data_IF_315287808759
#
_entry.id   IF_315287808759
#
_cell.length_a   1.000
_cell.length_b   1.000
_cell.length_c   1.000
_cell.angle_alpha   90.00
_cell.angle_beta   90.00
_cell.angle_gamma   90.00
#
_symmetry.space_group_name_H-M   'P 1'
#
loop_
_entity.id
_entity.type
_entity.pdbx_description
1 polymer ?
#
# COMPACT_ATOMS: atom_id res chain seq x y z
N UNK A 1 -28.19 -67.19 -31.37
CA UNK A 1 -26.96 -66.61 -31.75
C UNK A 1 -26.59 -65.88 -30.49
N UNK A 2 -25.48 -66.46 -29.47
CA UNK A 2 -25.02 -66.05 -28.47
C UNK A 2 -24.77 -64.00 -28.00
N UNK A 3 -25.28 -64.08 -27.52
CA UNK A 3 -25.01 -63.01 -25.62
C UNK A 3 -23.84 -62.70 -25.48
N UNK A 4 -24.12 -61.02 -25.64
CA UNK A 4 -22.92 -60.79 -24.41
C UNK A 4 -21.49 -60.93 -24.60
N UNK A 5 -20.54 -59.77 -24.72
CA UNK A 5 -19.25 -59.58 -24.36
C UNK A 5 -19.32 -58.15 -24.37
N UNK A 6 -19.31 -57.68 -23.08
CA UNK A 6 -18.68 -57.03 -21.75
C UNK A 6 -17.84 -55.68 -21.57
N UNK A 7 -18.46 -55.24 -21.06
CA UNK A 7 -17.71 -53.92 -21.10
C UNK A 7 -16.51 -53.63 -19.83
N UNK A 8 -15.60 -52.65 -20.10
CA UNK A 8 -14.40 -52.15 -19.50
C UNK A 8 -13.27 -53.18 -19.02
N UNK A 9 -12.03 -52.75 -18.72
CA UNK A 9 -11.38 -51.27 -18.30
C UNK A 9 -10.44 -50.71 -18.52
N UNK A 10 -9.93 -49.38 -18.75
CA UNK A 10 -8.48 -48.92 -18.57
C UNK A 10 -7.54 -49.70 -17.79
N UNK A 11 -6.40 -49.56 -18.16
CA UNK A 11 -5.20 -49.68 -17.14
C UNK A 11 -4.16 -49.10 -18.44
N UNK A 12 -3.67 -47.87 -18.28
CA UNK A 12 -1.99 -47.78 -18.33
C UNK A 12 -1.38 -46.95 -16.93
N UNK A 13 -0.63 -48.34 -16.50
CA UNK A 13 0.01 -47.66 -15.66
C UNK A 13 0.22 -46.78 -14.86
N UNK A 14 0.34 -46.72 -13.46
CA UNK A 14 0.41 -45.77 -12.03
C UNK A 14 2.06 -45.91 -11.73
N UNK A 15 2.96 -45.20 -11.53
CA UNK A 15 3.90 -45.04 -10.48
C UNK A 15 5.00 -45.75 -10.70
N UNK A 16 6.50 -45.20 -10.41
CA UNK A 16 6.74 -44.81 -9.79
C UNK A 16 8.31 -43.54 -10.14
N UNK A 17 8.08 -42.37 -9.89
CA UNK A 17 9.53 -41.46 -9.11
C UNK A 17 10.24 -42.06 -8.05
N UNK A 18 11.18 -41.71 -8.07
CA UNK A 18 11.71 -40.50 -7.35
C UNK A 18 13.01 -39.47 -7.85
N UNK A 19 13.36 -38.10 -8.16
CA UNK A 19 13.90 -37.39 -7.39
C UNK A 19 13.82 -35.94 -7.93
N UNK A 20 13.18 -35.18 -7.18
CA UNK A 20 13.38 -33.83 -7.07
C UNK A 20 14.83 -33.49 -6.20
N UNK A 21 14.92 -32.10 -6.59
CA UNK A 21 15.14 -31.30 -6.15
C UNK A 21 14.66 -30.16 -6.58
N UNK A 22 13.05 -29.47 -6.02
CA UNK A 22 12.77 -27.95 -5.54
C UNK A 22 14.19 -26.77 -6.48
N UNK A 23 13.71 -26.50 -7.42
CA UNK A 23 14.32 -24.52 -7.72
C UNK A 23 13.98 -24.07 -6.81
N UNK A 24 14.18 -24.34 -5.55
CA UNK A 24 14.03 -23.08 -4.26
C UNK A 24 14.69 -21.46 -4.79
N UNK A 25 13.50 -20.86 -4.93
CA UNK A 25 13.86 -19.19 -4.83
C UNK A 25 14.63 -18.93 -3.20
N UNK A 26 16.07 -18.89 -3.44
CA UNK A 26 16.79 -18.90 -2.17
C UNK A 26 15.79 -17.32 -1.64
N UNK A 27 15.49 -17.50 -0.54
CA UNK A 27 14.97 -16.46 0.34
C UNK A 27 15.99 -15.77 0.86
N UNK A 28 16.13 -14.87 -0.11
CA UNK A 28 17.37 -13.62 0.78
C UNK A 28 17.15 -12.97 1.78
N UNK A 29 17.61 -13.89 2.42
CA UNK A 29 17.31 -13.85 3.95
C UNK A 29 18.08 -12.24 4.41
N UNK A 30 16.78 -11.29 4.36
CA UNK A 30 17.05 -9.74 4.97
C UNK A 30 17.99 -9.92 6.14
N UNK A 31 19.44 -9.37 5.80
CA UNK A 31 20.30 -9.77 6.81
C UNK A 31 20.16 -8.78 8.01
N UNK A 32 19.57 -9.63 9.17
CA UNK A 32 19.46 -9.00 10.41
C UNK A 32 20.91 -8.31 10.60
N UNK A 33 20.61 -6.81 10.74
CA UNK A 33 21.14 -5.95 11.54
C UNK A 33 21.14 -6.27 13.33
N UNK A 34 22.16 -6.93 13.51
CA UNK A 34 22.40 -7.14 14.81
C UNK A 34 23.01 -5.92 15.52
N UNK A 35 21.86 -5.67 16.52
CA UNK A 35 22.79 -4.61 17.62
C UNK A 35 24.15 -4.56 18.14
N UNK A 36 24.19 -3.31 17.26
CA UNK A 36 25.69 -3.64 18.04
C UNK A 36 26.15 -2.84 19.41
N UNK A 37 26.83 -4.03 19.80
CA UNK A 37 26.85 -4.21 21.55
C UNK A 37 27.70 -2.89 21.99
N UNK A 38 26.84 -1.77 21.64
CA UNK A 38 27.08 -0.47 22.30
C UNK A 38 27.40 -0.54 24.15
N UNK A 39 28.69 -1.34 24.64
CA UNK A 39 29.15 -1.14 25.83
C UNK A 39 28.55 -0.01 26.80
N UNK A 40 27.30 -0.48 28.03
CA UNK A 40 27.07 0.44 28.99
C UNK A 40 28.10 1.32 29.96
N UNK A 41 28.73 2.10 29.59
CA UNK A 41 29.43 2.78 30.26
C UNK A 41 29.17 4.53 30.50
N UNK A 42 28.06 4.46 30.33
CA UNK A 42 27.75 6.14 31.01
C UNK A 42 28.58 6.14 32.33
N UNK A 43 29.21 6.61 32.95
CA UNK A 43 29.79 7.46 33.63
C UNK A 43 28.69 8.52 34.25
N UNK A 44 28.05 8.09 35.54
CA UNK A 44 27.11 9.18 36.24
C UNK A 44 28.01 10.71 36.00
N UNK A 45 27.89 11.08 35.30
CA UNK A 45 28.20 13.37 35.38
C UNK A 45 27.11 13.73 35.77
N UNK A 46 26.68 14.05 36.77
CA UNK A 46 25.99 15.09 37.51
C UNK A 46 26.26 16.63 36.63
N UNK A 47 25.76 16.40 35.64
CA UNK A 47 25.54 17.92 35.27
C UNK A 47 24.35 18.45 35.42
N UNK A 48 24.35 19.80 36.24
CA UNK A 48 23.04 20.69 36.93
C UNK A 48 22.70 21.35 35.43
N UNK A 49 21.53 20.94 35.26
CA UNK A 49 20.73 21.46 33.93
C UNK A 49 20.75 23.42 34.14
N UNK A 50 21.43 24.32 33.85
CA UNK A 50 20.89 25.81 33.92
C UNK A 50 19.38 25.74 33.35
N UNK A 51 18.43 26.26 33.96
CA UNK A 51 16.93 26.59 33.71
C UNK A 51 17.00 27.89 32.54
N UNK A 52 17.01 28.19 31.46
CA UNK A 52 17.14 29.60 30.96
C UNK A 52 15.34 29.69 30.85
N UNK A 53 15.68 30.46 31.62
CA UNK A 53 14.67 31.84 31.47
C UNK A 53 14.26 32.09 30.62
N UNK A 54 12.93 32.72 30.44
CA UNK A 54 11.41 32.92 29.17
C UNK A 54 12.23 34.19 28.55
N UNK A 55 12.53 33.33 27.13
CA UNK A 55 12.69 34.58 26.14
C UNK A 55 11.58 34.44 25.02
N UNK A 56 10.64 34.85 25.16
CA UNK A 56 9.43 35.06 24.49
C UNK A 56 9.59 35.28 22.63
N UNK A 57 10.00 34.27 22.22
CA UNK A 57 10.05 34.41 20.85
C UNK A 57 8.68 34.55 19.98
N UNK A 58 8.54 35.49 19.68
CA UNK A 58 6.84 35.43 19.22
C UNK A 58 7.43 34.75 17.82
N UNK A 59 6.67 33.86 17.48
CA UNK A 59 6.91 33.10 16.22
C UNK A 59 5.57 34.60 15.44
N UNK A 60 5.75 35.16 14.15
CA UNK A 60 4.69 35.40 13.24
C UNK A 60 3.52 34.77 13.40
N UNK A 61 2.74 34.93 12.98
CA UNK A 61 1.39 35.14 13.05
C UNK A 61 1.12 34.27 11.44
N UNK A 62 0.70 32.83 10.68
CA UNK A 62 0.71 32.89 9.33
C UNK A 62 -0.24 33.43 9.07
N UNK A 63 -0.12 34.22 7.69
CA UNK A 63 -0.88 34.90 6.80
C UNK A 63 -1.90 34.23 6.50
N UNK A 64 -2.94 34.73 7.03
CA UNK A 64 -4.50 35.01 6.48
C UNK A 64 -4.97 33.44 5.19
N UNK A 65 -4.61 32.35 5.72
CA UNK A 65 -5.68 31.24 5.29
C UNK A 65 -6.82 30.85 5.26
N UNK A 66 -7.38 31.68 4.13
CA UNK A 66 -8.82 31.49 3.72
C UNK A 66 -9.07 30.39 3.45
N UNK A 67 -8.85 29.54 4.37
CA UNK A 67 -9.92 28.34 4.65
C UNK A 67 -11.25 28.20 4.89
N UNK A 68 -12.44 28.43 3.77
CA UNK A 68 -13.68 28.38 4.21
C UNK A 68 -13.89 26.83 4.40
N UNK A 69 -13.36 26.13 5.00
CA UNK A 69 -13.46 24.91 5.28
C UNK A 69 -14.27 25.24 6.86
N UNK A 70 -15.30 25.27 6.27
CA UNK A 70 -16.00 25.12 7.95
C UNK A 70 -15.94 23.65 8.52
N UNK A 71 -14.86 23.67 9.72
CA UNK A 71 -14.38 22.39 10.12
C UNK A 71 -15.90 21.44 10.55
N UNK A 72 -16.56 20.96 9.99
CA UNK A 72 -17.32 19.80 10.09
C UNK A 72 -16.54 19.00 10.66
N UNK A 73 -16.97 18.33 11.78
CA UNK A 73 -16.70 17.23 12.23
C UNK A 73 -16.21 16.06 10.81
N UNK A 74 -15.12 15.48 10.20
CA UNK A 74 -15.28 14.46 8.86
C UNK A 74 -15.94 13.48 9.21
N UNK A 75 -16.53 13.07 10.37
CA UNK A 75 -17.32 11.84 10.40
C UNK A 75 -18.58 12.41 10.22
N UNK A 76 -19.02 13.47 10.06
CA UNK A 76 -20.49 13.81 9.90
C UNK A 76 -20.65 14.66 8.48
N UNK A 77 -21.21 14.06 7.32
CA UNK A 77 -21.27 14.01 5.76
C UNK A 77 -22.49 14.16 5.53
N UNK A 78 -23.19 14.99 5.03
CA UNK A 78 -24.18 15.36 3.74
C UNK A 78 -24.42 13.83 2.60
N UNK A 79 -25.29 13.19 1.93
CA UNK A 79 -25.21 12.37 1.45
C UNK A 79 -24.54 12.72 0.29
N UNK A 80 -25.50 14.08 -0.36
CA UNK A 80 -24.18 14.82 -2.10
C UNK A 80 -22.95 14.52 -1.95
N UNK A 81 -22.19 14.89 -0.68
CA UNK A 81 -20.57 14.76 -0.67
C UNK A 81 -20.38 13.67 -0.18
N UNK A 82 -21.12 12.48 0.56
CA UNK A 82 -20.70 11.12 0.57
C UNK A 82 -20.46 10.59 -0.81
N UNK A 83 -21.63 11.11 -1.65
CA UNK A 83 -21.75 10.37 -3.32
C UNK A 83 -20.26 11.06 -4.20
N UNK A 84 -20.23 12.30 -3.77
CA UNK A 84 -19.30 12.95 -4.68
C UNK A 84 -17.73 12.10 -4.18
N UNK A 85 -17.30 12.42 -2.72
CA UNK A 85 -16.16 11.53 -2.19
C UNK A 85 -16.05 9.41 -3.00
N UNK A 86 -17.26 9.45 -3.07
CA UNK A 86 -17.31 7.53 -3.26
C UNK A 86 -16.92 7.63 -4.74
N UNK A 87 -17.27 8.59 -5.61
CA UNK A 87 -17.27 8.98 -7.08
C UNK A 87 -15.84 8.89 -7.14
N UNK A 88 -15.10 9.59 -6.62
CA UNK A 88 -13.87 10.15 -6.96
C UNK A 88 -13.18 9.37 -6.64
N UNK A 89 -13.50 8.69 -5.28
CA UNK A 89 -12.30 7.13 -5.02
C UNK A 89 -12.68 6.25 -6.03
N UNK A 90 -13.80 5.68 -6.47
CA UNK A 90 -13.96 4.66 -7.83
C UNK A 90 -13.11 5.21 -8.97
N UNK A 91 -12.89 6.44 -9.56
CA UNK A 91 -12.57 6.69 -10.28
C UNK A 91 -10.71 7.38 -9.99
N UNK A 92 -10.08 6.65 -9.24
CA UNK A 92 -8.75 7.05 -8.73
C UNK A 92 -8.55 5.36 -8.41
N UNK A 93 -8.37 4.68 -9.87
CA UNK A 93 -7.82 3.38 -10.41
C UNK A 93 -7.21 3.11 -11.41
N UNK A 94 -5.93 2.66 -11.75
CA UNK A 94 -5.26 2.47 -13.03
C UNK A 94 -6.28 2.03 -13.76
N UNK A 95 -5.66 2.21 -15.10
CA UNK A 95 -5.83 1.43 -16.10
C UNK A 95 -6.03 0.15 -16.54
N UNK A 96 -6.57 -0.85 -16.78
CA UNK A 96 -6.72 -2.13 -16.80
C UNK A 96 -5.79 -2.55 -17.82
N UNK A 97 -5.16 -3.55 -17.90
CA UNK A 97 -4.01 -3.68 -18.72
C UNK A 97 -4.86 -4.43 -19.98
N UNK A 98 -5.88 -5.37 -20.27
CA UNK A 98 -6.52 -5.71 -21.48
C UNK A 98 -6.55 -3.75 -22.35
N UNK A 99 -7.05 -2.96 -21.70
CA UNK A 99 -6.94 -1.87 -22.70
C UNK A 99 -5.48 -1.55 -23.07
N UNK A 100 -4.81 -1.73 -22.74
CA UNK A 100 -3.21 -1.15 -23.22
C UNK A 100 -2.95 -2.40 -24.60
N UNK A 101 -3.58 -3.33 -24.43
CA UNK A 101 -3.44 -4.44 -25.64
C UNK A 101 -4.23 -4.22 -26.87
N UNK A 102 -5.26 -3.40 -26.81
CA UNK A 102 -5.98 -3.11 -27.97
C UNK A 102 -5.44 -2.36 -29.20
N UNK A 103 -5.34 -2.58 -30.53
CA UNK A 103 -4.55 -1.95 -31.42
C UNK A 103 -5.23 -0.61 -31.35
N UNK A 104 -4.23 0.21 -32.19
CA UNK A 104 -4.77 1.46 -32.18
C UNK A 104 -4.69 2.65 -30.68
N UNK A 105 -4.50 2.15 -29.49
CA UNK A 105 -4.57 2.63 -28.30
C UNK A 105 -3.27 3.87 -28.47
N UNK A 106 -3.74 4.72 -28.22
CA UNK A 106 -2.51 6.19 -27.36
C UNK A 106 -2.59 5.94 -25.85
N UNK A 107 -3.90 5.97 -25.00
CA UNK A 107 -3.44 5.86 -23.92
C UNK A 107 -2.97 4.95 -23.12
N UNK A 108 -1.77 4.66 -22.45
CA UNK A 108 -1.34 4.24 -21.55
C UNK A 108 -0.94 4.34 -19.97
N UNK A 109 -1.48 5.40 -19.53
CA UNK A 109 -1.91 5.80 -18.06
C UNK A 109 -3.07 6.75 -17.84
N UNK A 110 -3.46 6.64 -16.75
CA UNK A 110 -4.90 7.52 -16.48
C UNK A 110 -4.09 8.72 -15.70
N UNK A 111 -4.70 9.79 -16.58
CA UNK A 111 -3.86 10.96 -16.49
C UNK A 111 -3.95 11.90 -15.66
N UNK A 112 -5.69 11.24 -15.00
CA UNK A 112 -6.62 12.04 -13.99
C UNK A 112 -6.64 11.58 -13.34
N UNK A 113 -5.39 10.83 -12.65
CA UNK A 113 -5.19 10.33 -11.16
C UNK A 113 -5.10 11.03 -10.40
N UNK A 114 -5.43 10.65 -9.05
CA UNK A 114 -4.96 11.62 -7.77
C UNK A 114 -4.63 11.08 -6.87
N UNK A 115 -3.83 11.83 -6.10
CA UNK A 115 -3.00 11.29 -4.88
C UNK A 115 -3.54 12.51 -3.74
N UNK A 116 -3.75 12.11 -2.64
CA UNK A 116 -4.48 12.52 -1.62
C UNK A 116 -3.98 13.90 -0.90
N UNK A 117 -2.28 13.48 -0.46
CA UNK A 117 -1.64 14.17 -0.57
C UNK A 117 -1.27 15.26 -1.24
N UNK A 118 -1.40 15.18 -2.76
CA UNK A 118 -0.86 16.53 -3.94
C UNK A 118 -1.52 17.39 -4.41
N UNK A 119 -3.07 16.61 -4.67
CA UNK A 119 -4.35 17.55 -5.02
C UNK A 119 -5.81 17.26 -4.22
N UNK A 120 -6.46 18.64 -3.89
CA UNK A 120 -7.48 18.29 -2.90
C UNK A 120 -8.43 18.21 -4.15
N UNK A 121 -9.97 18.04 -3.45
CA UNK A 121 -11.16 17.91 -3.63
C UNK A 121 -11.56 19.08 -3.78
N UNK A 122 -11.63 20.24 -5.08
CA UNK A 122 -12.46 21.43 -4.89
C UNK A 122 -13.78 21.38 -5.18
N UNK A 123 -15.07 21.40 -4.08
CA UNK A 123 -16.27 21.03 -4.28
C UNK A 123 -16.50 21.99 -3.32
#
# INVERSE_FOLDING_TARGET
MAVLAFRRPLQVVTTIDPASPEGGIRNMKNPQIGPSRFTKRCLRLSISFPVPSERLMKLPLPCSLKTNHVLTTQANKSFHIKQKLGKASKQNRPLPQWLRLKTNNTIRYNAKRRHWRRSKLNF
#
